data_IF_730630885188
#
_entry.id   IF_730630885188
#
_cell.length_a   1.000
_cell.length_b   1.000
_cell.length_c   1.000
_cell.angle_alpha   90.00
_cell.angle_beta   90.00
_cell.angle_gamma   90.00
#
_symmetry.space_group_name_H-M   'P 1'
#
loop_
_entity.id
_entity.type
_entity.pdbx_description
1 polymer ?
#
# COMPACT_ATOMS: atom_id res chain seq x y z
N UNK A 1 72.76 63.93 18.22
CA UNK A 1 71.18 64.07 18.30
C UNK A 1 70.91 62.25 17.75
N UNK A 2 69.53 62.29 18.42
CA UNK A 2 68.90 61.13 17.16
C UNK A 2 69.25 59.62 17.80
N UNK A 3 68.64 59.05 18.56
CA UNK A 3 68.95 57.92 19.09
C UNK A 3 67.65 56.68 18.13
N UNK A 4 67.61 55.57 18.20
CA UNK A 4 66.62 54.17 17.91
C UNK A 4 65.62 54.35 17.67
N UNK A 5 65.23 53.28 16.77
CA UNK A 5 63.55 52.29 17.11
C UNK A 5 63.59 51.49 16.65
N UNK A 6 63.56 50.35 17.25
CA UNK A 6 63.15 48.84 16.55
C UNK A 6 61.76 48.90 17.31
N UNK A 7 60.88 48.85 16.24
CA UNK A 7 59.84 48.25 16.63
C UNK A 7 59.29 46.20 15.89
N UNK A 8 59.16 45.86 17.13
CA UNK A 8 59.15 44.62 17.00
C UNK A 8 57.83 43.98 16.77
N UNK A 9 57.06 43.50 15.72
CA UNK A 9 55.22 43.09 15.69
C UNK A 9 54.96 41.77 16.16
N UNK A 10 54.33 42.34 17.35
CA UNK A 10 53.94 40.84 17.88
C UNK A 10 52.29 40.52 16.92
N UNK A 11 52.60 39.19 16.20
CA UNK A 11 50.86 38.93 15.82
C UNK A 11 50.44 38.00 17.02
N UNK A 12 49.32 38.16 17.26
CA UNK A 12 48.69 37.39 17.95
C UNK A 12 47.31 36.52 17.11
N UNK A 13 47.67 35.55 17.10
CA UNK A 13 46.84 34.55 15.96
C UNK A 13 45.36 34.40 17.16
N UNK A 14 44.25 34.50 16.62
CA UNK A 14 42.83 33.85 17.61
C UNK A 14 41.99 32.56 17.10
N UNK A 15 42.66 31.64 17.14
CA UNK A 15 42.08 30.87 17.13
C UNK A 15 40.11 30.61 17.49
N UNK A 16 39.74 30.81 16.19
CA UNK A 16 38.51 30.64 16.50
C UNK A 16 37.62 29.27 16.81
N UNK A 17 37.44 28.02 18.31
CA UNK A 17 36.81 27.09 18.37
C UNK A 17 35.47 27.10 17.77
N UNK A 18 35.67 26.44 17.18
CA UNK A 18 34.17 25.70 16.38
C UNK A 18 34.08 24.57 17.34
N UNK A 19 32.41 24.80 17.99
CA UNK A 19 32.00 24.09 18.94
C UNK A 19 31.12 23.09 18.13
N UNK A 20 31.50 22.39 17.44
CA UNK A 20 30.27 21.02 17.25
C UNK A 20 29.48 20.21 18.39
N UNK A 21 28.31 20.77 17.93
CA UNK A 21 27.05 20.29 18.60
C UNK A 21 26.89 18.78 17.93
N UNK A 22 27.20 17.65 18.84
CA UNK A 22 27.03 16.49 18.13
C UNK A 22 25.21 16.46 19.11
N UNK A 23 24.22 16.69 18.07
CA UNK A 23 23.21 16.65 18.15
C UNK A 23 22.67 15.46 18.61
N UNK A 24 22.21 14.71 19.95
CA UNK A 24 21.48 13.61 19.87
C UNK A 24 19.96 13.35 18.84
N UNK A 25 20.33 12.32 18.17
CA UNK A 25 18.99 12.23 17.40
C UNK A 25 17.78 11.95 18.11
N UNK A 26 16.68 13.27 17.94
CA UNK A 26 15.55 13.23 19.03
C UNK A 26 14.48 11.86 19.27
N UNK A 27 14.63 11.43 20.66
CA UNK A 27 13.67 10.45 20.78
C UNK A 27 12.23 10.29 19.34
N UNK A 28 11.87 9.12 18.85
CA UNK A 28 10.64 9.02 17.96
C UNK A 28 9.39 9.45 18.34
N UNK A 29 8.56 10.26 17.93
CA UNK A 29 7.14 10.58 17.96
C UNK A 29 6.40 9.39 17.53
N UNK A 30 5.62 8.79 18.64
CA UNK A 30 5.10 7.29 18.46
C UNK A 30 2.94 7.58 18.33
N UNK A 31 2.80 7.72 17.05
CA UNK A 31 1.47 8.21 16.79
C UNK A 31 0.51 6.44 16.61
N UNK A 32 -0.41 6.73 17.33
CA UNK A 32 -1.30 5.65 17.26
C UNK A 32 -2.84 5.68 17.41
N UNK A 33 -3.63 4.63 17.27
CA UNK A 33 -5.03 5.18 17.10
C UNK A 33 -6.27 4.26 15.67
N UNK A 34 -7.27 4.93 15.98
CA UNK A 34 -8.14 4.08 14.89
C UNK A 34 -7.85 4.31 13.33
N UNK A 35 -8.17 3.40 12.35
CA UNK A 35 -8.29 3.87 10.93
C UNK A 35 -9.16 3.41 10.08
N UNK A 36 -10.29 4.55 9.76
CA UNK A 36 -11.31 4.33 8.86
C UNK A 36 -11.27 4.53 7.87
N UNK A 37 -11.50 3.83 6.60
CA UNK A 37 -11.12 3.85 5.21
C UNK A 37 -12.79 3.80 4.83
N UNK A 38 -12.94 5.21 3.82
CA UNK A 38 -14.62 4.71 3.72
C UNK A 38 -15.72 4.62 4.21
N UNK A 39 -15.20 5.51 5.45
CA UNK A 39 -16.71 5.44 6.80
C UNK A 39 -16.61 3.88 7.39
N UNK A 40 -15.76 2.58 6.89
CA UNK A 40 -15.72 1.76 7.55
C UNK A 40 -14.46 1.68 8.39
N UNK A 41 -14.28 0.81 9.30
CA UNK A 41 -12.97 0.26 9.65
C UNK A 41 -12.00 -0.40 8.75
N UNK A 42 -10.68 0.02 8.56
CA UNK A 42 -9.67 -0.53 7.90
C UNK A 42 -9.77 -1.45 8.12
N UNK A 43 -9.23 -2.65 7.16
CA UNK A 43 -8.93 -4.15 7.08
C UNK A 43 -7.26 -4.14 7.11
N UNK A 44 -7.65 -4.85 8.01
CA UNK A 44 -5.83 -6.06 8.57
C UNK A 44 -4.98 -5.57 7.06
N UNK A 45 -3.98 -5.61 7.09
CA UNK A 45 -2.90 -4.80 6.03
C UNK A 45 -3.34 -3.79 5.17
N UNK A 46 -3.46 -3.18 5.88
CA UNK A 46 -4.04 -1.43 5.19
C UNK A 46 -2.75 -1.17 5.45
N UNK A 47 -1.81 -0.13 4.30
CA UNK A 47 -1.00 0.68 4.30
C UNK A 47 -1.28 1.85 4.90
N UNK A 48 -0.45 2.42 6.00
CA UNK A 48 -0.78 3.77 6.15
C UNK A 48 0.73 4.16 6.34
N UNK A 49 0.66 5.54 5.55
CA UNK A 49 2.14 6.11 5.30
C UNK A 49 1.87 7.90 5.83
N UNK A 50 3.35 8.12 6.82
CA UNK A 50 3.41 9.37 7.29
C UNK A 50 4.09 10.15 6.26
N UNK A 51 3.36 11.56 5.62
CA UNK A 51 4.69 11.78 5.18
C UNK A 51 5.24 13.60 4.93
N UNK A 52 6.03 14.22 4.93
CA UNK A 52 6.51 15.85 4.78
C UNK A 52 6.49 15.78 3.79
N UNK A 53 5.88 17.23 2.85
CA UNK A 53 6.41 17.58 1.68
C UNK A 53 6.61 16.45 0.08
N UNK A 54 5.21 15.13 0.96
CA UNK A 54 5.38 14.29 -0.22
C UNK A 54 6.82 13.01 0.23
N UNK A 55 7.66 13.18 0.91
CA UNK A 55 8.21 12.32 1.70
C UNK A 55 7.86 11.63 2.75
N UNK A 56 8.25 10.02 2.07
CA UNK A 56 7.49 9.28 3.45
C UNK A 56 8.78 9.49 4.82
N UNK A 57 8.11 9.84 5.89
CA UNK A 57 8.48 9.56 7.11
C UNK A 57 8.73 8.57 7.63
N UNK A 58 7.66 7.78 7.59
CA UNK A 58 7.65 6.49 8.41
C UNK A 58 6.12 5.32 7.35
N UNK A 59 5.73 4.12 7.41
CA UNK A 59 4.83 3.28 7.10
C UNK A 59 4.53 2.49 8.13
N UNK A 60 3.41 2.17 8.26
CA UNK A 60 3.13 0.76 8.85
C UNK A 60 1.79 0.47 8.46
N UNK A 61 1.33 -0.79 8.99
CA UNK A 61 -0.15 -1.36 8.50
C UNK A 61 -0.91 -1.41 9.41
N UNK A 62 -2.00 -1.73 9.35
CA UNK A 62 -3.11 -2.12 10.12
C UNK A 62 -3.30 -3.21 10.69
N UNK A 63 -2.77 -3.55 12.13
CA UNK A 63 -2.72 -5.14 12.53
C UNK A 63 -3.97 -5.33 13.04
N UNK A 64 -5.12 -4.72 13.21
CA UNK A 64 -6.31 -5.54 14.16
C UNK A 64 -7.55 -4.56 13.04
N UNK A 65 -8.55 -4.87 13.00
CA UNK A 65 -9.48 -3.82 12.43
C UNK A 65 -10.17 -3.22 13.47
N UNK A 66 -10.16 -3.56 15.04
CA UNK A 66 -10.97 -2.90 15.62
C UNK A 66 -9.89 -2.53 17.04
N UNK A 67 -9.91 -1.84 18.16
CA UNK A 67 -9.91 -1.20 19.38
C UNK A 67 -9.73 -2.73 20.13
N UNK A 68 -8.75 -3.23 20.83
CA UNK A 68 -9.15 -4.67 21.55
C UNK A 68 -8.44 -4.13 23.07
N UNK A 69 -8.99 -3.73 23.91
CA UNK A 69 -8.66 -3.64 25.41
C UNK A 69 -7.46 -2.19 24.95
N UNK A 70 -6.40 -2.06 25.53
CA UNK A 70 -5.72 -0.94 25.27
C UNK A 70 -4.74 -1.08 24.02
N UNK A 71 -5.25 -2.04 22.94
CA UNK A 71 -4.40 -2.19 21.99
C UNK A 71 -4.92 -1.57 20.85
N UNK A 72 -4.43 -0.59 20.16
CA UNK A 72 -4.43 0.57 18.71
C UNK A 72 -4.48 -0.56 17.33
N UNK A 73 -5.36 -0.30 16.41
CA UNK A 73 -5.34 -1.34 14.89
C UNK A 73 -3.69 -0.60 14.33
N UNK A 74 -2.88 -0.24 14.70
CA UNK A 74 -1.99 0.91 14.46
C UNK A 74 -0.82 1.34 15.10
N UNK A 75 0.25 1.59 14.98
CA UNK A 75 1.51 2.01 15.93
C UNK A 75 2.82 2.85 14.83
N UNK A 76 2.86 3.95 14.68
CA UNK A 76 3.96 4.46 13.51
C UNK A 76 5.15 5.12 14.53
N UNK A 77 6.14 4.58 14.28
CA UNK A 77 7.19 6.14 14.98
C UNK A 77 7.66 6.99 13.82
N UNK A 78 8.11 8.04 14.47
CA UNK A 78 8.30 8.69 13.34
C UNK A 78 9.09 9.93 13.89
N UNK A 79 10.88 10.55 13.20
CA UNK A 79 10.94 9.61 12.12
C UNK A 79 11.10 8.18 11.93
N UNK A 80 10.93 6.87 10.84
CA UNK A 80 11.43 5.71 10.94
C UNK A 80 13.18 6.41 10.30
N UNK A 81 13.78 5.37 11.40
CA UNK A 81 15.23 5.57 10.87
C UNK A 81 16.03 5.25 9.41
N UNK A 82 15.28 4.87 8.41
CA UNK A 82 15.07 5.66 7.32
C UNK A 82 14.73 6.88 6.54
N UNK A 83 13.80 7.52 7.43
CA UNK A 83 13.00 8.97 6.62
C UNK A 83 14.53 9.35 6.47
N UNK A 84 13.91 10.49 5.44
CA UNK A 84 15.32 12.01 5.16
C UNK A 84 14.79 12.64 5.63
N UNK A 85 15.57 13.69 5.95
CA UNK A 85 16.30 14.70 7.06
C UNK A 85 14.92 15.54 6.69
N UNK A 86 13.92 15.41 5.83
CA UNK A 86 12.77 16.70 6.39
C UNK A 86 12.03 15.99 7.02
N UNK A 87 12.03 14.60 7.85
CA UNK A 87 11.29 14.22 8.88
C UNK A 87 11.89 14.65 9.95
N UNK A 88 11.99 15.78 10.67
CA UNK A 88 12.73 16.41 11.80
C UNK A 88 11.42 17.33 12.29
N UNK A 89 11.70 17.17 13.88
CA UNK A 89 11.05 18.08 14.64
C UNK A 89 10.34 19.61 14.11
N UNK A 90 9.71 19.78 14.11
CA UNK A 90 8.83 21.12 13.57
C UNK A 90 8.16 20.60 12.30
N UNK A 91 8.16 19.75 11.70
CA UNK A 91 7.83 19.15 10.35
C UNK A 91 6.11 18.92 10.60
N UNK A 92 5.34 19.21 9.94
CA UNK A 92 4.08 18.60 9.38
C UNK A 92 3.60 17.86 8.68
N UNK A 93 3.48 16.60 9.25
CA UNK A 93 2.94 15.40 9.24
C UNK A 93 1.87 15.19 8.52
N UNK A 94 1.60 14.63 7.05
CA UNK A 94 0.17 14.60 6.62
C UNK A 94 0.26 12.94 6.27
N UNK A 95 -0.77 12.29 6.48
CA UNK A 95 -1.29 11.01 6.53
C UNK A 95 -1.86 10.19 5.20
N UNK A 96 -1.52 9.01 4.57
CA UNK A 96 -2.23 8.38 3.78
C UNK A 96 -2.61 7.25 4.54
N UNK A 97 -3.67 6.82 3.54
CA UNK A 97 -4.32 5.14 4.48
C UNK A 97 -4.83 4.41 2.71
N UNK A 98 -4.15 3.50 2.58
CA UNK A 98 -4.80 2.76 1.05
C UNK A 98 -4.16 3.65 0.12
N UNK A 99 -2.90 4.46 0.21
CA UNK A 99 -2.57 5.69 -1.13
C UNK A 99 -3.64 7.03 -0.61
N UNK A 100 -4.79 7.15 -0.17
CA UNK A 100 -5.80 8.10 -0.23
C UNK A 100 -5.88 9.04 0.95
N UNK A 101 -5.59 9.92 0.89
CA UNK A 101 -5.08 11.20 1.82
C UNK A 101 -6.13 10.98 3.30
N UNK A 102 -5.74 10.90 4.24
CA UNK A 102 -6.25 10.81 5.33
C UNK A 102 -6.58 12.75 5.92
N UNK A 103 -7.65 13.25 6.48
CA UNK A 103 -7.91 14.37 6.93
C UNK A 103 -7.45 15.17 7.90
N UNK A 104 -6.10 14.21 8.62
CA UNK A 104 -5.73 13.97 10.06
C UNK A 104 -3.96 14.73 9.37
N UNK A 105 -3.68 15.65 10.35
CA UNK A 105 -2.11 16.31 10.56
C UNK A 105 -1.74 16.40 11.68
N UNK A 106 -0.32 15.97 11.69
CA UNK A 106 0.34 16.50 13.24
C UNK A 106 1.73 17.32 13.32
N UNK A 107 2.24 17.99 14.01
CA UNK A 107 3.52 17.92 13.95
C UNK A 107 4.29 17.63 14.91
N UNK A 108 5.91 17.22 14.34
CA UNK A 108 6.62 16.58 15.34
C UNK A 108 7.59 17.24 16.20
N UNK A 109 7.34 16.74 17.37
CA UNK A 109 8.00 17.34 18.83
C UNK A 109 9.79 16.49 18.82
N UNK A 110 10.78 17.18 19.24
CA UNK A 110 11.93 16.97 19.90
C UNK A 110 12.02 15.78 21.00
N UNK A 111 10.66 15.89 21.70
CA UNK A 111 10.63 14.92 22.67
C UNK A 111 10.04 13.62 22.42
N UNK A 112 9.55 13.28 21.60
CA UNK A 112 9.24 11.64 21.55
C UNK A 112 7.53 11.50 22.04
N UNK A 113 6.74 12.57 21.75
CA UNK A 113 5.32 12.07 22.25
C UNK A 113 4.44 11.42 21.89
N UNK A 114 4.14 10.64 22.45
CA UNK A 114 2.66 9.64 22.29
C UNK A 114 1.22 10.59 21.50
N UNK A 115 0.89 10.24 20.27
CA UNK A 115 -0.32 11.11 19.44
C UNK A 115 -0.98 10.17 19.21
N UNK A 116 -2.09 10.30 20.15
CA UNK A 116 -3.30 9.43 19.29
C UNK A 116 -3.76 10.57 18.22
N UNK A 117 -4.04 9.60 17.24
CA UNK A 117 -4.48 10.20 15.92
C UNK A 117 -5.74 9.13 15.43
N UNK A 118 -6.73 9.51 15.49
CA UNK A 118 -7.87 8.63 14.79
C UNK A 118 -7.71 8.86 13.13
N UNK A 119 -7.38 8.17 12.38
CA UNK A 119 -6.87 8.50 10.94
C UNK A 119 -8.67 8.31 10.12
N UNK A 120 -8.81 9.30 9.52
CA UNK A 120 -9.84 8.86 8.48
C UNK A 120 -9.76 9.50 7.06
N UNK A 121 -9.53 8.33 5.89
CA UNK A 121 -9.40 8.51 4.56
C UNK A 121 -10.95 8.74 4.16
N UNK A 122 -11.28 10.05 3.70
CA UNK A 122 -13.02 10.08 3.18
C UNK A 122 -12.18 9.99 1.27
N UNK A 123 -12.57 8.42 1.02
CA UNK A 123 -12.73 8.47 -0.20
C UNK A 123 -14.81 7.90 -0.31
N UNK A 124 -14.94 7.88 -1.90
CA UNK A 124 -16.05 7.16 -2.04
C UNK A 124 -14.95 5.40 -2.31
N UNK A 125 -15.61 4.70 -1.62
CA UNK A 125 -15.40 3.29 -2.14
C UNK A 125 -14.98 3.60 -3.55
N UNK A 126 -13.59 3.18 -3.91
CA UNK A 126 -13.16 2.84 -5.13
C UNK A 126 -14.23 1.79 -5.76
N UNK A 127 -15.30 1.90 -6.77
CA UNK A 127 -16.17 1.01 -6.77
C UNK A 127 -15.16 0.44 -7.95
N UNK A 128 -14.80 -1.20 -7.68
CA UNK A 128 -13.77 -1.75 -8.75
C UNK A 128 -14.70 -1.60 -10.16
N UNK A 129 -13.74 -0.85 -11.18
CA UNK A 129 -14.44 -0.93 -11.96
C UNK A 129 -14.60 -2.31 -12.92
N UNK A 130 -15.63 -2.77 -13.32
CA UNK A 130 -15.83 -4.08 -13.51
C UNK A 130 -16.01 -4.26 -15.16
N UNK A 131 -15.35 -4.97 -15.86
CA UNK A 131 -15.91 -4.99 -17.61
C UNK A 131 -16.52 -6.21 -17.78
N UNK A 132 -17.43 -6.22 -18.51
CA UNK A 132 -18.13 -7.51 -18.62
C UNK A 132 -17.63 -7.84 -19.90
N UNK A 133 -17.05 -9.20 -20.50
CA UNK A 133 -16.92 -9.99 -21.20
C UNK A 133 -18.02 -10.90 -22.06
N UNK A 134 -18.75 -10.42 -22.89
CA UNK A 134 -19.41 -11.41 -22.95
C UNK A 134 -19.15 -12.93 -23.69
N UNK A 135 -19.51 -13.89 -23.58
CA UNK A 135 -18.98 -15.30 -23.71
C UNK A 135 -20.36 -16.21 -23.77
N UNK A 136 -20.30 -16.13 -25.52
CA UNK A 136 -21.21 -16.82 -26.20
C UNK A 136 -21.49 -18.72 -25.56
N UNK A 137 -22.32 -19.36 -26.02
CA UNK A 137 -22.12 -20.71 -25.81
C UNK A 137 -21.68 -21.36 -26.41
N UNK A 138 -20.47 -22.22 -25.77
CA UNK A 138 -19.28 -23.26 -26.12
C UNK A 138 -18.68 -22.23 -25.33
N UNK A 139 -17.13 -22.53 -26.15
CA UNK A 139 -15.43 -22.57 -25.16
C UNK A 139 -14.95 -20.84 -25.85
N UNK A 140 -15.00 -20.01 -25.10
CA UNK A 140 -13.92 -18.36 -25.36
C UNK A 140 -12.62 -18.82 -24.76
N UNK A 141 -11.89 -17.89 -25.65
CA UNK A 141 -10.65 -18.31 -25.45
C UNK A 141 -10.39 -16.55 -24.78
N UNK A 142 -9.55 -16.34 -23.10
CA UNK A 142 -10.06 -15.31 -22.30
C UNK A 142 -8.72 -15.32 -21.49
N UNK A 143 -7.95 -13.79 -21.75
CA UNK A 143 -6.69 -13.35 -20.73
C UNK A 143 -7.41 -12.95 -19.64
N UNK A 144 -6.92 -13.43 -18.75
CA UNK A 144 -7.47 -13.22 -17.29
C UNK A 144 -6.56 -11.78 -16.92
N UNK A 145 -7.63 -10.62 -16.39
CA UNK A 145 -7.23 -9.63 -15.54
C UNK A 145 -7.33 -9.97 -13.94
N UNK A 146 -7.62 -11.05 -13.22
CA UNK A 146 -7.95 -11.41 -11.93
C UNK A 146 -6.72 -11.27 -11.02
N UNK A 147 -6.28 -10.63 -10.35
CA UNK A 147 -4.77 -11.07 -9.41
C UNK A 147 -4.32 -11.96 -9.62
N UNK A 148 -3.24 -12.11 -9.27
CA UNK A 148 -2.27 -13.11 -9.46
C UNK A 148 -2.90 -14.47 -8.01
N UNK A 149 -2.96 -15.77 -8.45
CA UNK A 149 -3.29 -16.95 -7.08
C UNK A 149 -4.78 -16.55 -6.50
N UNK A 150 -5.97 -15.79 -7.93
CA UNK A 150 -7.19 -15.65 -7.55
C UNK A 150 -7.67 -17.26 -7.88
N UNK A 151 -8.51 -18.25 -6.51
CA UNK A 151 -9.21 -18.91 -6.67
C UNK A 151 -10.06 -19.51 -7.99
N UNK A 152 -9.60 -20.47 -8.75
CA UNK A 152 -10.53 -21.12 -10.26
C UNK A 152 -11.97 -20.63 -9.65
N UNK A 153 -12.66 -20.84 -8.27
CA UNK A 153 -13.73 -20.87 -7.92
C UNK A 153 -14.02 -19.58 -8.15
N UNK A 154 -13.47 -18.32 -7.48
CA UNK A 154 -13.79 -16.89 -7.28
C UNK A 154 -14.09 -16.55 -9.01
N UNK A 155 -12.81 -16.78 -9.88
CA UNK A 155 -12.99 -16.55 -11.28
C UNK A 155 -14.25 -17.02 -12.05
N UNK A 156 -15.22 -18.56 -11.33
CA UNK A 156 -16.22 -19.25 -11.93
C UNK A 156 -17.34 -18.13 -11.46
N UNK A 157 -17.41 -18.15 -10.14
CA UNK A 157 -18.72 -17.23 -9.24
C UNK A 157 -18.44 -15.62 -9.73
N UNK A 158 -17.67 -15.23 -10.88
CA UNK A 158 -17.76 -14.17 -12.02
C UNK A 158 -17.96 -14.14 -13.17
N UNK A 159 -18.90 -15.19 -13.84
CA UNK A 159 -19.63 -15.80 -14.86
C UNK A 159 -21.01 -15.51 -14.17
N UNK A 160 -21.60 -14.54 -15.24
CA UNK A 160 -23.10 -14.39 -15.03
C UNK A 160 -23.91 -14.73 -16.34
N UNK A 161 -24.99 -15.62 -16.30
CA UNK A 161 -25.42 -16.43 -15.01
C UNK A 161 -24.32 -17.33 -14.46
N UNK A 162 -24.01 -17.62 -13.59
CA UNK A 162 -23.25 -18.65 -12.72
C UNK A 162 -23.51 -20.06 -13.39
N UNK A 163 -24.84 -20.85 -13.75
CA UNK A 163 -25.06 -21.75 -13.60
C UNK A 163 -24.76 -22.28 -15.34
N UNK A 164 -24.30 -21.53 -16.43
CA UNK A 164 -24.28 -21.75 -17.86
C UNK A 164 -22.71 -21.71 -17.75
N UNK A 165 -21.81 -21.84 -16.52
CA UNK A 165 -20.53 -22.19 -16.24
C UNK A 165 -20.53 -23.99 -16.32
N UNK A 166 -19.79 -23.93 -17.84
CA UNK A 166 -19.30 -25.87 -17.54
C UNK A 166 -17.80 -26.08 -17.12
N UNK A 167 -16.99 -24.98 -17.49
CA UNK A 167 -15.84 -25.64 -17.06
C UNK A 167 -14.62 -24.12 -17.18
N UNK A 168 -13.28 -23.75 -17.16
CA UNK A 168 -12.26 -23.50 -16.87
C UNK A 168 -11.05 -24.07 -17.12
N UNK A 169 -11.14 -23.80 -18.20
CA UNK A 169 -9.23 -24.59 -18.34
C UNK A 169 -7.92 -23.56 -18.47
N UNK A 170 -6.79 -24.34 -18.28
CA UNK A 170 -5.59 -23.44 -18.53
C UNK A 170 -4.55 -24.02 -19.09
N UNK A 171 -4.18 -23.80 -19.84
CA UNK A 171 -2.68 -25.15 -20.32
C UNK A 171 -1.46 -24.61 -19.95
N UNK A 172 -1.11 -25.51 -18.82
CA UNK A 172 0.83 -25.21 -18.89
C UNK A 172 1.22 -25.67 -19.86
N UNK A 173 2.42 -24.96 -20.29
CA UNK A 173 3.15 -25.32 -20.80
C UNK A 173 4.63 -26.45 -20.78
N UNK A 174 4.79 -25.72 -19.10
CA UNK A 174 5.73 -26.21 -18.59
C UNK A 174 5.56 -27.93 -18.66
N UNK A 175 4.70 -28.29 -18.28
CA UNK A 175 4.40 -29.92 -18.38
C UNK A 175 3.59 -30.03 -19.78
N UNK A 176 2.79 -29.30 -20.42
CA UNK A 176 1.98 -29.82 -21.77
C UNK A 176 0.60 -30.20 -21.58
N UNK A 177 0.21 -29.98 -20.25
CA UNK A 177 -1.13 -30.37 -19.98
C UNK A 177 -2.09 -29.39 -19.48
N UNK A 178 -3.62 -29.89 -19.51
CA UNK A 178 -4.51 -28.73 -19.36
C UNK A 178 -4.77 -29.03 -17.73
N UNK A 179 -5.25 -28.16 -17.13
CA UNK A 179 -5.54 -28.26 -16.25
C UNK A 179 -7.00 -27.78 -15.98
N UNK A 180 -7.99 -27.79 -15.56
CA UNK A 180 -9.47 -27.66 -15.65
C UNK A 180 -10.14 -27.28 -13.91
N UNK A 181 -10.75 -26.66 -13.88
CA UNK A 181 -11.94 -26.07 -13.14
C UNK A 181 -12.96 -26.91 -13.68
N UNK A 182 -14.40 -27.03 -12.52
CA UNK A 182 -15.67 -27.30 -13.10
C UNK A 182 -16.43 -27.15 -11.79
N UNK A 183 -17.29 -26.41 -11.99
CA UNK A 183 -18.43 -26.19 -10.67
C UNK A 183 -19.23 -27.52 -10.34
N UNK A 184 -19.62 -28.22 -11.34
CA UNK A 184 -20.55 -29.21 -11.30
C UNK A 184 -19.73 -30.97 -10.79
N UNK A 185 -18.14 -30.33 -10.72
CA UNK A 185 -17.23 -31.33 -10.67
C UNK A 185 -15.76 -31.00 -9.54
N UNK A 186 -16.39 -30.35 -8.68
CA UNK A 186 -15.28 -29.51 -8.20
C UNK A 186 -14.03 -30.44 -7.62
N UNK A 187 -14.21 -31.80 -7.48
CA UNK A 187 -13.41 -32.57 -7.05
C UNK A 187 -12.65 -33.36 -7.88
N UNK A 188 -12.99 -33.19 -8.70
CA UNK A 188 -12.18 -33.52 -9.85
C UNK A 188 -11.35 -32.41 -10.81
N UNK A 189 -11.27 -31.16 -10.02
CA UNK A 189 -10.71 -30.04 -10.51
C UNK A 189 -9.43 -29.83 -10.48
N UNK A 190 -8.39 -29.72 -11.09
CA UNK A 190 -6.92 -29.55 -10.67
C UNK A 190 -6.32 -28.30 -11.14
N UNK A 191 -7.15 -27.14 -11.69
CA UNK A 191 -6.91 -25.96 -11.54
C UNK A 191 -7.48 -25.27 -10.69
N UNK A 192 -6.69 -24.80 -9.61
CA UNK A 192 -6.50 -24.25 -8.40
C UNK A 192 -6.30 -22.71 -8.08
N UNK A 193 -5.71 -21.88 -8.82
CA UNK A 193 -5.72 -20.60 -8.61
C UNK A 193 -5.33 -20.73 -10.52
N UNK A 194 -5.46 -19.30 -10.53
CA UNK A 194 -5.55 -18.73 -11.93
C UNK A 194 -4.46 -17.31 -11.57
N UNK A 195 -3.71 -16.82 -12.17
CA UNK A 195 -2.41 -15.68 -12.88
C UNK A 195 -3.50 -14.77 -13.65
N UNK A 196 -3.03 -13.62 -12.94
CA UNK A 196 -2.96 -12.73 -14.04
C UNK A 196 -2.23 -13.01 -15.35
N UNK A 197 -3.15 -12.34 -16.88
CA UNK A 197 -2.69 -12.42 -17.69
C UNK A 197 -2.45 -14.12 -18.63
N UNK A 198 -3.28 -15.02 -17.44
CA UNK A 198 -3.25 -15.96 -17.90
C UNK A 198 -3.94 -16.54 -19.13
N UNK A 199 -3.43 -17.16 -20.04
CA UNK A 199 -4.97 -17.58 -21.35
C UNK A 199 -5.84 -19.08 -20.69
N UNK A 200 -7.09 -18.35 -20.41
CA UNK A 200 -8.08 -18.97 -20.03
C UNK A 200 -8.85 -19.44 -21.24
N UNK A 201 -9.32 -20.69 -21.06
CA UNK A 201 -10.05 -21.07 -21.79
C UNK A 201 -11.99 -21.66 -21.10
N UNK A 202 -12.80 -20.68 -21.20
CA UNK A 202 -14.08 -20.60 -20.20
C UNK A 202 -14.96 -20.93 -21.57
N UNK A 203 -15.77 -22.15 -20.70
CA UNK A 203 -16.70 -23.12 -21.73
C UNK A 203 -17.97 -22.97 -21.04
N UNK A 204 -19.14 -22.32 -21.86
CA UNK A 204 -20.54 -22.23 -20.80
C UNK A 204 -21.61 -23.01 -22.06
N UNK A 205 -22.84 -23.34 -21.18
CA UNK A 205 -24.00 -24.09 -21.60
C UNK A 205 -24.84 -23.17 -22.47
N UNK A 206 -25.05 -22.18 -22.30
CA UNK A 206 -25.38 -21.12 -22.90
C UNK A 206 -24.92 -19.72 -22.50
N UNK A 207 -25.80 -18.51 -23.62
CA UNK A 207 -25.04 -17.16 -23.64
C UNK A 207 -24.76 -16.79 -21.55
N UNK A 208 -23.50 -16.40 -21.68
CA UNK A 208 -22.80 -15.54 -20.77
C UNK A 208 -22.76 -14.59 -20.67
N UNK A 209 -21.91 -13.66 -19.30
CA UNK A 209 -20.91 -12.64 -19.07
C UNK A 209 -19.64 -13.24 -17.89
N UNK A 210 -18.56 -12.83 -18.17
CA UNK A 210 -17.46 -12.65 -17.23
C UNK A 210 -17.37 -11.24 -16.79
N UNK A 211 -17.52 -11.22 -15.69
CA UNK A 211 -17.29 -10.18 -14.76
C UNK A 211 -15.66 -9.58 -14.28
N UNK A 212 -14.78 -8.85 -15.68
CA UNK A 212 -13.30 -9.18 -14.88
C UNK A 212 -12.88 -7.51 -14.14
N UNK A 213 -12.19 -7.66 -13.23
CA UNK A 213 -11.91 -6.11 -12.52
C UNK A 213 -10.90 -5.36 -13.59
N UNK A 214 -11.24 -4.37 -13.18
CA UNK A 214 -10.13 -3.00 -14.41
C UNK A 214 -8.64 -4.15 -13.93
N UNK A 215 -8.11 -3.56 -15.09
CA UNK A 215 -6.88 -3.74 -15.17
C UNK A 215 -6.08 -2.84 -14.08
N UNK A 216 -5.10 -2.66 -12.94
CA UNK A 216 -4.40 -1.76 -12.36
C UNK A 216 -3.73 -0.45 -13.25
N UNK A 217 -4.20 0.58 -12.61
CA UNK A 217 -3.72 1.32 -14.17
C UNK A 217 -4.14 2.23 -15.38
N UNK A 218 -5.70 1.66 -14.85
CA UNK A 218 -6.69 2.44 -15.74
C UNK A 218 -7.45 3.79 -15.03
N UNK A 219 -6.41 4.24 -14.56
CA UNK A 219 -7.00 5.87 -14.16
C UNK A 219 -7.24 6.22 -15.57
N UNK A 220 -8.68 6.19 -15.01
CA UNK A 220 -9.03 7.49 -16.93
C UNK A 220 -8.31 8.65 -16.47
N UNK A 221 -7.84 9.34 -17.82
CA UNK A 221 -7.07 10.88 -17.70
C UNK A 221 -8.21 12.04 -17.24
#
# INVERSE_FOLDING_TARGET
MSPARHVAAVIALLGAVVAVRTGHAAPPNRVYGTVTLHGAPAPVGTVIEALTGGKVCGTTTVTATAVSGSSYPYVLNLPDPAAPLECKPGAVITFTVAGLPAGQTITLDDLGTFLRVDLVAPGIPAVPTTHTLPLPAGCTDVVSAFPDGTPAAAVAAAVVPAEALHAIWRYDPATGRYAGFSPAAPFASDLTAINRAELLRVCTAGPAALRLPAAPGSEQP
#
